data_IF_651556812065
#
_entry.id   IF_651556812065
#
_cell.length_a   1.000
_cell.length_b   1.000
_cell.length_c   1.000
_cell.angle_alpha   90.00
_cell.angle_beta   90.00
_cell.angle_gamma   90.00
#
_symmetry.space_group_name_H-M   'P 1'
#
loop_
_entity.id
_entity.type
_entity.pdbx_description
1 polymer ?
#
# COMPACT_ATOMS: atom_id res chain seq x y z
N UNK A 1 -6.33 -11.20 20.23
CA UNK A 1 -7.82 -11.13 20.63
C UNK A 1 -8.78 -10.18 20.03
N UNK A 2 -8.43 -9.42 19.04
CA UNK A 2 -9.84 -8.24 18.62
C UNK A 2 -10.31 -8.87 17.57
N UNK A 3 -9.78 -10.20 16.78
CA UNK A 3 -10.77 -10.61 15.82
C UNK A 3 -12.28 -11.15 15.94
N UNK A 4 -12.92 -11.42 16.51
CA UNK A 4 -13.86 -11.29 17.21
C UNK A 4 -15.12 -10.62 17.33
N UNK A 5 -15.18 -9.79 17.61
CA UNK A 5 -16.18 -8.61 17.81
C UNK A 5 -16.98 -8.14 16.75
N UNK A 6 -17.16 -8.11 15.27
CA UNK A 6 -17.34 -7.64 14.06
C UNK A 6 -18.46 -8.33 13.87
N UNK A 7 -19.74 -9.24 13.77
CA UNK A 7 -20.84 -9.40 13.40
C UNK A 7 -21.81 -8.19 14.04
N UNK A 8 -22.46 -7.56 13.69
CA UNK A 8 -23.18 -6.71 13.74
C UNK A 8 -24.18 -7.85 14.72
N UNK A 9 -24.77 -7.29 16.20
CA UNK A 9 -25.50 -8.60 16.94
C UNK A 9 -26.79 -8.43 15.64
N UNK A 10 -27.42 -7.80 14.98
CA UNK A 10 -28.40 -8.45 13.69
C UNK A 10 -28.05 -9.66 13.06
N UNK A 11 -27.00 -9.40 12.34
CA UNK A 11 -26.78 -10.65 11.34
C UNK A 11 -26.12 -11.64 12.31
N UNK A 12 -25.56 -11.65 13.48
CA UNK A 12 -25.05 -12.53 14.81
C UNK A 12 -26.36 -13.41 15.55
N UNK A 13 -27.47 -12.46 15.16
CA UNK A 13 -28.77 -13.10 15.60
C UNK A 13 -29.31 -13.84 14.61
N UNK A 14 -29.75 -13.27 13.19
CA UNK A 14 -30.03 -14.42 12.10
C UNK A 14 -29.25 -15.29 11.90
N UNK A 15 -28.22 -15.42 11.87
CA UNK A 15 -27.24 -16.67 11.89
C UNK A 15 -27.58 -17.50 12.70
N UNK A 16 -27.75 -17.48 14.09
CA UNK A 16 -27.83 -18.28 15.38
C UNK A 16 -29.08 -19.08 14.91
N UNK A 17 -30.50 -17.82 14.40
CA UNK A 17 -31.88 -18.67 14.26
C UNK A 17 -31.55 -19.60 12.99
N UNK A 18 -30.72 -19.66 11.93
CA UNK A 18 -31.01 -20.14 10.78
C UNK A 18 -29.43 -21.43 11.21
N UNK A 19 -29.16 -21.43 12.04
CA UNK A 19 -28.41 -22.81 12.22
C UNK A 19 -26.91 -22.55 11.32
N UNK A 20 -26.98 -21.26 10.95
CA UNK A 20 -25.27 -21.24 9.80
C UNK A 20 -24.62 -21.27 10.88
N UNK A 21 -24.34 -20.42 12.33
CA UNK A 21 -23.45 -20.25 12.74
C UNK A 21 -22.23 -21.65 12.72
N UNK A 22 -23.28 -22.98 12.60
CA UNK A 22 -22.41 -24.19 13.03
C UNK A 22 -21.29 -24.51 11.48
N UNK A 23 -22.16 -23.49 10.59
CA UNK A 23 -21.35 -23.91 9.25
C UNK A 23 -19.78 -23.20 9.26
N UNK A 24 -18.93 -24.02 8.82
CA UNK A 24 -17.49 -23.61 8.80
C UNK A 24 -17.34 -22.60 7.84
N UNK A 25 -16.60 -20.94 7.95
CA UNK A 25 -16.60 -20.18 7.21
C UNK A 25 -16.31 -20.47 5.06
N UNK A 26 -15.27 -21.60 5.50
CA UNK A 26 -15.09 -22.01 4.11
C UNK A 26 -16.34 -22.78 3.01
N UNK A 27 -17.23 -23.32 4.02
CA UNK A 27 -18.26 -23.10 3.19
C UNK A 27 -19.23 -22.49 2.38
N UNK A 28 -19.43 -21.01 2.92
CA UNK A 28 -20.36 -20.44 1.76
C UNK A 28 -19.33 -20.01 1.25
N UNK A 29 -18.00 -19.55 1.63
CA UNK A 29 -16.77 -18.96 0.56
C UNK A 29 -17.10 -19.57 -0.25
N UNK A 30 -16.60 -20.99 -0.54
CA UNK A 30 -16.62 -22.19 -1.41
C UNK A 30 -17.54 -22.09 -2.24
N UNK A 31 -19.12 -22.47 -1.84
CA UNK A 31 -20.27 -22.25 -2.58
C UNK A 31 -20.50 -20.97 -3.14
N UNK A 32 -20.02 -19.49 -2.54
CA UNK A 32 -20.18 -18.48 -3.35
C UNK A 32 -19.44 -18.62 -4.53
N UNK A 33 -17.80 -19.47 -4.26
CA UNK A 33 -16.89 -19.21 -5.59
C UNK A 33 -17.23 -20.06 -6.37
N UNK A 34 -18.20 -21.54 -6.41
CA UNK A 34 -18.57 -22.19 -6.91
C UNK A 34 -19.69 -21.86 -8.21
N UNK A 35 -20.43 -20.72 -7.34
CA UNK A 35 -21.83 -20.24 -8.09
C UNK A 35 -21.45 -19.38 -9.08
N UNK A 36 -20.39 -17.97 -8.45
CA UNK A 36 -19.74 -17.54 -9.82
C UNK A 36 -19.06 -17.97 -10.80
N UNK A 37 -18.26 -19.01 -10.27
CA UNK A 37 -17.75 -19.89 -11.34
C UNK A 37 -19.06 -20.79 -12.51
N UNK A 38 -20.02 -20.77 -11.69
CA UNK A 38 -21.34 -22.02 -12.56
C UNK A 38 -22.16 -20.75 -13.54
N UNK A 39 -22.45 -19.64 -13.02
CA UNK A 39 -22.95 -18.57 -13.99
C UNK A 39 -21.98 -17.97 -14.69
N UNK A 40 -20.69 -17.62 -14.51
CA UNK A 40 -19.79 -17.02 -15.69
C UNK A 40 -19.25 -17.65 -16.60
N UNK A 41 -19.15 -19.00 -16.31
CA UNK A 41 -19.06 -20.14 -17.56
C UNK A 41 -20.34 -19.87 -18.35
N UNK A 42 -21.49 -19.97 -17.87
CA UNK A 42 -22.92 -20.02 -18.94
C UNK A 42 -22.41 -19.29 -19.99
N UNK A 43 -22.34 -19.76 -21.09
CA UNK A 43 -22.65 -19.19 -22.82
C UNK A 43 -23.65 -18.61 -22.64
N UNK A 44 -24.27 -17.54 -23.51
CA UNK A 44 -24.90 -16.84 -23.87
C UNK A 44 -24.61 -16.29 -25.15
N UNK A 45 -26.04 -15.45 -26.23
CA UNK A 45 -25.82 -15.05 -27.37
C UNK A 45 -25.10 -13.66 -26.87
N UNK A 46 -24.60 -12.88 -27.94
CA UNK A 46 -24.21 -11.58 -27.97
C UNK A 46 -25.44 -10.56 -27.53
N UNK A 47 -26.17 -10.47 -27.70
CA UNK A 47 -27.57 -9.60 -27.19
C UNK A 47 -28.42 -10.04 -25.76
N UNK A 48 -28.15 -11.18 -25.28
CA UNK A 48 -28.36 -11.15 -23.95
C UNK A 48 -27.01 -10.79 -22.76
N UNK A 49 -26.08 -10.82 -23.63
CA UNK A 49 -25.01 -10.70 -23.00
C UNK A 49 -24.98 -8.69 -22.94
N UNK A 50 -25.42 -8.02 -24.10
CA UNK A 50 -25.30 -7.18 -24.09
C UNK A 50 -26.57 -6.38 -22.84
N UNK A 51 -27.23 -7.25 -22.50
CA UNK A 51 -28.75 -6.83 -21.46
C UNK A 51 -28.27 -7.35 -20.04
N UNK A 52 -27.00 -7.74 -19.87
CA UNK A 52 -26.42 -8.02 -18.84
C UNK A 52 -25.17 -7.25 -18.39
N UNK A 53 -24.48 -6.99 -18.90
CA UNK A 53 -23.85 -5.76 -19.27
C UNK A 53 -24.32 -4.33 -18.46
N UNK A 54 -25.74 -3.80 -19.51
CA UNK A 54 -26.27 -2.77 -19.36
C UNK A 54 -26.49 -2.89 -18.17
N UNK A 55 -27.72 -3.95 -17.57
CA UNK A 55 -28.13 -4.51 -16.32
C UNK A 55 -27.11 -3.88 -15.28
N UNK A 56 -25.80 -5.17 -15.30
CA UNK A 56 -24.79 -4.75 -14.36
C UNK A 56 -24.34 -3.17 -14.24
N UNK A 57 -23.97 -2.36 -15.64
CA UNK A 57 -23.61 -1.59 -15.33
C UNK A 57 -24.48 -0.23 -14.74
N UNK A 58 -25.85 -0.27 -14.91
CA UNK A 58 -26.75 0.64 -14.26
C UNK A 58 -26.89 0.05 -12.73
N UNK A 59 -26.37 -1.23 -12.59
CA UNK A 59 -26.87 -1.63 -10.91
C UNK A 59 -25.62 -0.77 -10.39
N UNK A 60 -24.39 -1.02 -11.07
CA UNK A 60 -23.08 -0.26 -10.35
C UNK A 60 -23.16 1.31 -9.94
N UNK A 61 -23.87 1.93 -11.44
CA UNK A 61 -23.98 3.72 -11.11
C UNK A 61 -24.92 3.75 -10.24
N UNK A 62 -25.80 3.17 -9.88
CA UNK A 62 -27.27 3.47 -8.68
C UNK A 62 -26.44 3.06 -7.43
N UNK A 63 -26.10 1.48 -7.01
CA UNK A 63 -25.42 1.42 -6.05
C UNK A 63 -24.01 2.30 -5.44
N UNK A 64 -23.07 2.52 -6.16
CA UNK A 64 -22.15 3.12 -6.17
C UNK A 64 -22.37 4.39 -4.94
N UNK A 65 -23.58 5.20 -5.80
CA UNK A 65 -23.58 6.34 -5.06
C UNK A 65 -23.99 6.11 -3.36
N UNK A 66 -24.24 4.62 -3.18
CA UNK A 66 -24.45 5.06 -1.26
C UNK A 66 -23.64 4.11 -0.96
N UNK A 67 -23.09 4.86 0.63
CA UNK A 67 -21.94 4.24 1.30
C UNK A 67 -22.50 3.01 2.18
N UNK A 68 -21.31 2.36 2.00
CA UNK A 68 -22.08 0.64 2.85
C UNK A 68 -20.92 -0.39 2.21
N UNK A 69 -20.26 -1.13 3.50
CA UNK A 69 -19.55 -2.35 3.32
C UNK A 69 -20.04 -3.29 2.08
N UNK A 70 -21.19 -3.61 2.83
CA UNK A 70 -22.15 -4.82 2.26
C UNK A 70 -22.48 -4.03 0.73
N UNK A 71 -22.19 -3.30 0.64
CA UNK A 71 -22.60 -2.35 -1.23
C UNK A 71 -21.00 -2.34 -1.70
N UNK A 72 -20.45 -2.00 -1.14
CA UNK A 72 -19.20 -2.30 -1.48
C UNK A 72 -18.63 -3.97 -2.07
N UNK A 73 -18.81 -4.84 -1.19
CA UNK A 73 -18.65 -6.46 -1.09
C UNK A 73 -19.02 -6.85 -2.53
N UNK A 74 -20.61 -6.71 -2.41
CA UNK A 74 -21.22 -6.78 -3.68
C UNK A 74 -21.14 -6.29 -4.91
N UNK A 75 -20.72 -4.90 -5.14
CA UNK A 75 -19.90 -4.73 -6.12
C UNK A 75 -18.78 -5.30 -6.72
N UNK A 76 -17.86 -5.69 -6.02
CA UNK A 76 -16.78 -6.05 -5.82
C UNK A 76 -16.89 -7.53 -6.78
N UNK A 77 -17.90 -8.47 -6.23
CA UNK A 77 -18.49 -9.40 -6.73
C UNK A 77 -19.18 -9.30 -8.08
N UNK A 78 -19.83 -8.63 -8.10
CA UNK A 78 -20.42 -8.46 -9.73
C UNK A 78 -19.39 -7.59 -10.23
N UNK A 79 -18.06 -7.01 -9.95
CA UNK A 79 -17.20 -6.62 -11.09
C UNK A 79 -16.56 -7.92 -11.33
N UNK A 80 -16.07 -9.06 -10.32
CA UNK A 80 -15.54 -10.51 -10.35
C UNK A 80 -15.84 -11.20 -11.50
N UNK A 81 -17.44 -11.05 -11.14
CA UNK A 81 -18.30 -12.29 -11.98
C UNK A 81 -18.85 -12.24 -13.49
N UNK A 82 -18.43 -10.57 -13.41
CA UNK A 82 -18.30 -9.98 -14.96
C UNK A 82 -16.97 -10.35 -15.55
N UNK A 83 -15.79 -10.34 -15.13
CA UNK A 83 -14.37 -10.26 -15.70
C UNK A 83 -14.38 -11.54 -15.36
N UNK A 84 -15.11 -12.79 -14.56
CA UNK A 84 -14.77 -13.73 -15.01
C UNK A 84 -15.58 -14.33 -16.40
N UNK A 85 -16.52 -13.94 -16.56
CA UNK A 85 -17.63 -14.08 -17.77
C UNK A 85 -16.41 -13.75 -19.20
N UNK A 86 -15.82 -12.17 -19.38
CA UNK A 86 -14.98 -12.18 -20.25
C UNK A 86 -13.70 -13.22 -20.54
N UNK A 87 -13.01 -13.63 -19.09
CA UNK A 87 -12.08 -14.60 -19.23
C UNK A 87 -12.38 -15.95 -19.73
N UNK A 88 -13.59 -16.46 -19.60
CA UNK A 88 -14.36 -17.76 -20.07
C UNK A 88 -14.69 -17.76 -21.47
N UNK A 89 -14.99 -16.42 -21.84
CA UNK A 89 -15.41 -16.54 -23.42
C UNK A 89 -14.11 -16.37 -24.10
N UNK A 90 -13.06 -15.69 -23.38
CA UNK A 90 -11.90 -15.18 -23.98
C UNK A 90 -11.21 -16.68 -24.33
N UNK A 91 -11.22 -17.30 -23.55
CA UNK A 91 -10.76 -18.80 -23.56
C UNK A 91 -11.66 -19.95 -24.47
N UNK A 92 -12.59 -20.22 -24.04
CA UNK A 92 -13.29 -20.41 -25.05
C UNK A 92 -14.29 -20.30 -26.40
N UNK A 93 -14.23 -19.03 -26.44
CA UNK A 93 -14.69 -18.39 -27.61
C UNK A 93 -13.68 -17.73 -28.81
N UNK A 94 -13.09 -17.32 -28.64
CA UNK A 94 -11.96 -16.47 -29.40
C UNK A 94 -10.73 -16.93 -29.37
N UNK A 95 -10.17 -18.22 -28.92
CA UNK A 95 -8.72 -18.57 -29.45
C UNK A 95 -8.67 -19.74 -30.30
N UNK A 96 -8.91 -19.11 -31.62
CA UNK A 96 -8.53 -19.59 -32.58
C UNK A 96 -7.24 -18.78 -33.58
N UNK A 97 -6.71 -19.31 -33.91
CA UNK A 97 -5.14 -19.43 -34.47
C UNK A 97 -5.38 -19.32 -35.70
N UNK A 98 -5.12 -18.54 -36.57
CA UNK A 98 -4.58 -18.97 -38.52
C UNK A 98 -3.51 -18.90 -38.70
N UNK A 99 -2.07 -18.34 -37.62
CA UNK A 99 -1.02 -18.50 -37.97
C UNK A 99 -0.18 -18.29 -36.80
N UNK A 100 1.44 -18.16 -37.03
CA UNK A 100 1.96 -18.50 -35.56
C UNK A 100 2.15 -16.93 -35.16
N UNK A 101 2.01 -16.15 -36.17
CA UNK A 101 2.00 -14.84 -35.77
C UNK A 101 0.79 -14.25 -34.88
N UNK A 102 -0.43 -14.52 -35.37
CA UNK A 102 -1.63 -14.69 -34.87
C UNK A 102 -1.90 -14.95 -33.46
N UNK A 103 -1.08 -16.22 -33.50
CA UNK A 103 -1.00 -16.82 -31.95
C UNK A 103 -0.38 -16.61 -31.35
N UNK A 104 1.24 -15.72 -31.28
CA UNK A 104 1.89 -15.19 -30.52
C UNK A 104 1.14 -13.88 -29.95
N UNK A 105 0.54 -13.00 -30.92
CA UNK A 105 0.10 -12.04 -30.49
C UNK A 105 -1.30 -12.09 -29.45
N UNK A 106 -2.16 -12.95 -29.63
CA UNK A 106 -3.08 -13.15 -29.18
C UNK A 106 -3.24 -13.92 -27.95
N UNK A 107 -1.46 -14.79 -27.72
CA UNK A 107 -1.23 -15.29 -26.59
C UNK A 107 -0.72 -13.99 -25.46
N UNK A 108 -0.23 -12.80 -25.75
CA UNK A 108 0.49 -12.21 -25.02
C UNK A 108 -0.73 -11.28 -24.72
N UNK A 109 -1.47 -10.87 -25.27
CA UNK A 109 -2.62 -9.99 -25.26
C UNK A 109 -3.49 -10.82 -24.14
N UNK A 110 -3.76 -12.33 -24.06
CA UNK A 110 -4.85 -13.17 -23.02
C UNK A 110 -3.64 -13.06 -21.73
N UNK A 111 -2.08 -12.94 -21.79
CA UNK A 111 -1.86 -12.55 -20.93
C UNK A 111 -1.37 -11.94 -20.05
N UNK A 112 -1.75 -10.56 -20.97
CA UNK A 112 -2.11 -9.25 -20.27
C UNK A 112 -3.43 -9.00 -19.57
N UNK A 113 -4.59 -9.71 -20.08
CA UNK A 113 -6.11 -9.84 -19.54
C UNK A 113 -5.74 -10.77 -18.36
N UNK A 114 -5.35 -11.84 -18.52
CA UNK A 114 -4.71 -12.45 -16.98
C UNK A 114 -4.67 -11.83 -15.90
N UNK A 115 -2.94 -11.20 -16.20
CA UNK A 115 -2.74 -10.70 -15.40
C UNK A 115 -3.60 -9.10 -14.81
N UNK A 116 -4.12 -8.98 -15.52
CA UNK A 116 -5.56 -7.78 -15.34
C UNK A 116 -6.12 -8.60 -14.01
N UNK A 117 -6.75 -9.43 -14.58
CA UNK A 117 -7.78 -10.01 -13.70
C UNK A 117 -6.81 -10.50 -12.41
N UNK A 118 -5.77 -11.49 -12.18
CA UNK A 118 -5.25 -11.59 -11.27
C UNK A 118 -5.25 -10.61 -10.25
N UNK A 119 -4.55 -8.79 -10.74
CA UNK A 119 -4.09 -7.52 -10.03
C UNK A 119 -5.37 -6.98 -9.28
N UNK A 120 -6.74 -7.36 -10.19
CA UNK A 120 -7.48 -7.16 -9.84
C UNK A 120 -8.12 -7.88 -8.41
N UNK A 121 -8.40 -9.40 -8.57
CA UNK A 121 -8.82 -10.19 -7.71
C UNK A 121 -7.81 -9.87 -6.50
N UNK A 122 -6.56 -9.54 -6.26
CA UNK A 122 -5.48 -8.94 -4.96
C UNK A 122 -5.59 -8.32 -4.59
N UNK A 123 -6.43 -7.41 -5.57
CA UNK A 123 -6.69 -5.90 -5.13
C UNK A 123 -8.13 -5.44 -4.17
N UNK A 124 -8.88 -6.26 -4.60
CA UNK A 124 -10.24 -6.74 -4.25
C UNK A 124 -9.78 -7.13 -2.95
N UNK A 125 -9.33 -8.53 -2.79
CA UNK A 125 -8.41 -9.27 -1.39
C UNK A 125 -8.20 -8.30 -0.37
N UNK A 126 -7.39 -7.41 -0.78
CA UNK A 126 -6.47 -6.36 -0.34
C UNK A 126 -7.45 -5.32 0.46
N UNK A 127 -8.77 -5.02 -0.48
CA UNK A 127 -9.40 -3.50 0.15
C UNK A 127 -10.71 -4.29 0.90
N UNK A 128 -11.07 -5.21 0.62
CA UNK A 128 -12.45 -5.79 1.02
C UNK A 128 -12.86 -5.27 2.07
N UNK A 129 -11.60 -5.06 3.12
CA UNK A 129 -12.28 -5.11 4.71
C UNK A 129 -11.03 -3.92 5.29
N UNK A 130 -11.38 -2.49 4.87
CA UNK A 130 -10.59 -1.69 5.30
C UNK A 130 -10.33 -1.53 7.13
N UNK A 131 -9.57 -1.52 7.76
CA UNK A 131 -9.35 -1.03 8.97
C UNK A 131 -9.02 -0.04 9.35
N UNK A 132 -10.01 1.04 9.40
CA UNK A 132 -9.92 2.52 10.38
C UNK A 132 -9.78 2.36 11.93
N UNK A 133 -8.72 2.74 12.22
CA UNK A 133 -8.25 2.66 13.89
C UNK A 133 -8.68 4.08 13.98
N UNK A 134 -8.42 4.10 15.07
CA UNK A 134 -9.00 5.41 15.89
C UNK A 134 -7.74 5.61 17.08
N UNK A 135 -7.21 6.71 17.32
CA UNK A 135 -6.16 7.02 18.59
C UNK A 135 -6.59 5.85 19.37
N UNK A 136 -5.52 5.26 20.63
CA UNK A 136 -5.62 4.73 21.45
C UNK A 136 -4.63 5.61 22.47
N UNK A 137 -5.98 5.66 23.74
CA UNK A 137 -5.55 6.92 24.93
C UNK A 137 -4.15 6.46 25.41
N UNK A 138 -3.32 7.62 25.88
CA UNK A 138 -2.30 7.46 26.37
C UNK A 138 -2.84 7.14 28.09
N UNK A 139 -1.80 6.55 29.10
CA UNK A 139 -1.73 6.89 30.47
C UNK A 139 -1.68 7.98 30.63
N UNK A 140 -2.88 8.55 31.70
CA UNK A 140 -2.91 9.90 32.22
C UNK A 140 -1.70 10.48 32.86
N UNK A 141 -0.78 9.23 33.73
CA UNK A 141 0.66 9.99 34.06
C UNK A 141 1.76 9.41 33.16
N UNK A 142 1.78 10.83 32.67
CA UNK A 142 3.30 10.96 31.92
C UNK A 142 4.25 10.33 32.37
N UNK A 143 4.73 9.82 33.74
CA UNK A 143 6.09 9.38 33.94
C UNK A 143 5.76 8.19 33.36
N UNK A 144 4.93 7.20 32.95
CA UNK A 144 4.37 5.51 32.18
C UNK A 144 4.62 5.72 30.96
N UNK A 145 5.24 7.47 30.16
CA UNK A 145 5.06 7.46 28.87
C UNK A 145 6.53 7.43 28.39
N UNK A 146 6.70 6.56 27.53
CA UNK A 146 8.11 6.04 26.84
C UNK A 146 9.05 6.89 26.08
N UNK A 147 10.61 7.16 26.16
CA UNK A 147 11.33 7.85 25.28
C UNK A 147 11.26 7.44 23.84
N UNK A 148 11.71 8.84 23.33
CA UNK A 148 11.38 8.60 21.90
C UNK A 148 12.11 9.33 21.60
N UNK A 149 13.21 8.83 20.33
CA UNK A 149 13.60 9.32 19.60
C UNK A 149 13.31 9.83 17.74
N UNK A 150 13.93 10.95 17.63
CA UNK A 150 13.45 11.51 16.26
C UNK A 150 14.43 11.57 15.41
N UNK A 151 14.04 10.73 14.10
CA UNK A 151 15.05 10.93 13.13
C UNK A 151 14.93 11.90 11.94
N UNK A 152 16.00 12.77 11.63
CA UNK A 152 15.38 13.76 10.57
C UNK A 152 16.76 13.45 9.72
N UNK A 153 16.54 12.62 8.91
CA UNK A 153 17.90 12.38 7.85
C UNK A 153 17.85 12.79 6.56
N UNK A 154 18.96 13.74 6.80
CA UNK A 154 19.74 14.66 5.58
C UNK A 154 21.02 14.61 4.51
N UNK A 155 20.96 14.20 3.89
CA UNK A 155 22.26 14.47 2.75
C UNK A 155 22.67 15.76 2.03
N UNK A 156 21.85 15.99 1.04
CA UNK A 156 22.16 17.12 0.24
C UNK A 156 20.55 18.15 -0.23
N UNK A 157 20.02 17.83 0.96
CA UNK A 157 18.88 19.05 1.05
C UNK A 157 19.64 20.55 1.80
N UNK A 158 18.86 21.40 1.35
CA UNK A 158 19.14 22.83 1.93
C UNK A 158 18.63 22.89 3.61
N UNK A 159 19.52 23.67 4.45
CA UNK A 159 18.87 23.83 5.44
C UNK A 159 17.71 24.50 5.93
N UNK A 160 17.22 25.06 5.22
CA UNK A 160 15.99 25.83 4.91
C UNK A 160 15.09 24.70 5.23
N UNK A 161 15.10 24.13 4.31
CA UNK A 161 14.12 23.08 4.15
C UNK A 161 13.63 22.06 5.72
N UNK A 162 15.01 21.87 5.89
CA UNK A 162 15.28 20.91 6.96
C UNK A 162 14.96 21.49 7.99
N UNK A 163 15.01 22.91 8.22
CA UNK A 163 14.99 23.42 9.34
C UNK A 163 13.37 23.55 10.08
N UNK A 164 12.58 23.38 9.07
CA UNK A 164 10.88 23.35 9.45
C UNK A 164 10.43 22.04 9.88
N UNK A 165 11.43 21.20 9.37
CA UNK A 165 11.12 18.91 9.91
C UNK A 165 11.47 19.64 11.15
N UNK A 166 12.86 19.81 11.55
CA UNK A 166 13.54 19.85 13.13
C UNK A 166 12.87 20.51 14.02
N UNK A 167 12.65 21.66 13.79
CA UNK A 167 11.42 22.89 14.63
C UNK A 167 10.37 22.23 15.00
N UNK A 168 9.50 21.47 14.04
CA UNK A 168 8.62 20.77 14.25
C UNK A 168 8.36 19.69 14.70
N UNK A 169 9.30 18.61 15.18
CA UNK A 169 9.65 17.88 15.73
C UNK A 169 10.26 18.05 17.22
N UNK A 170 10.87 19.31 17.65
CA UNK A 170 11.29 19.84 18.95
C UNK A 170 10.21 20.27 19.46
N UNK A 171 8.88 20.70 18.83
CA UNK A 171 7.91 21.33 19.28
C UNK A 171 6.39 20.66 19.67
N UNK A 172 6.99 19.11 18.99
CA UNK A 172 6.10 18.02 19.86
C UNK A 172 5.26 17.93 21.21
N UNK A 173 4.32 17.37 20.85
CA UNK A 173 3.37 17.45 22.73
C UNK A 173 4.10 16.39 23.57
N UNK A 174 5.42 16.60 23.98
CA UNK A 174 5.90 15.38 24.62
C UNK A 174 6.62 15.59 25.99
N UNK A 175 6.71 15.09 26.69
CA UNK A 175 7.83 15.28 27.79
C UNK A 175 9.28 15.75 27.34
N UNK A 176 9.81 16.78 27.78
CA UNK A 176 11.18 17.12 27.14
C UNK A 176 12.09 16.31 27.91
N UNK A 177 12.56 15.75 28.94
CA UNK A 177 12.86 14.64 29.19
C UNK A 177 12.89 13.09 28.66
N UNK A 178 11.73 13.09 27.74
CA UNK A 178 11.77 11.82 27.11
C UNK A 178 11.69 12.07 25.64
N UNK A 179 11.82 13.12 24.99
CA UNK A 179 11.75 13.40 23.35
C UNK A 179 13.37 13.80 23.24
N UNK A 180 14.11 13.31 22.26
CA UNK A 180 15.40 13.21 21.95
C UNK A 180 14.75 13.33 19.86
N UNK A 181 15.31 14.50 19.45
CA UNK A 181 15.24 15.23 18.20
C UNK A 181 16.48 15.22 17.65
N UNK A 182 16.76 14.33 16.37
CA UNK A 182 18.44 14.16 15.97
C UNK A 182 18.27 14.37 14.64
N UNK A 183 19.03 15.42 14.13
CA UNK A 183 19.35 16.10 12.19
C UNK A 183 20.46 14.55 12.26
N UNK A 184 20.54 13.49 11.62
CA UNK A 184 21.10 12.66 10.65
C UNK A 184 21.92 13.38 9.57
N UNK A 185 22.95 13.69 9.21
CA UNK A 185 23.85 14.78 8.38
C UNK A 185 24.38 13.80 7.73
N UNK A 186 24.48 13.23 6.72
CA UNK A 186 25.53 12.39 5.60
C UNK A 186 26.49 13.79 5.08
N UNK A 187 25.78 14.43 4.59
CA UNK A 187 26.46 15.79 4.44
C UNK A 187 27.86 15.88 5.07
N UNK A 188 27.64 16.21 6.52
CA UNK A 188 28.72 16.29 7.86
C UNK A 188 29.01 17.67 7.35
N UNK A 189 27.66 18.97 7.55
CA UNK A 189 27.72 20.49 6.71
C UNK A 189 28.00 20.61 8.45
N UNK A 190 28.49 22.05 8.35
CA UNK A 190 28.71 22.74 9.49
C UNK A 190 27.24 23.84 9.84
N UNK A 191 27.16 24.24 9.04
CA UNK A 191 25.84 25.00 8.94
C UNK A 191 24.68 23.67 9.60
N UNK A 192 24.28 22.68 9.49
CA UNK A 192 24.16 22.06 10.30
C UNK A 192 24.05 21.49 11.67
N UNK A 193 25.33 21.74 11.92
CA UNK A 193 25.88 21.51 13.29
C UNK A 193 25.34 22.46 14.15
N UNK A 194 25.62 23.55 13.66
CA UNK A 194 25.42 24.79 14.35
C UNK A 194 24.25 24.94 14.51
N UNK A 195 23.16 25.07 13.52
CA UNK A 195 21.96 24.99 13.58
C UNK A 195 21.71 24.31 14.86
N UNK A 196 22.02 22.36 14.77
CA UNK A 196 21.44 21.71 15.95
C UNK A 196 21.71 22.27 17.00
N UNK A 197 22.56 22.78 17.26
CA UNK A 197 23.73 23.37 18.65
C UNK A 197 22.30 24.41 18.80
N UNK A 198 21.78 25.10 18.38
CA UNK A 198 21.24 26.77 18.21
C UNK A 198 19.95 26.62 18.85
N UNK A 199 19.34 24.84 18.52
CA UNK A 199 17.98 24.66 18.47
C UNK A 199 17.70 23.67 19.76
N UNK A 200 18.74 23.11 20.30
CA UNK A 200 18.97 22.15 21.27
C UNK A 200 18.47 20.84 20.16
N UNK A 201 18.58 20.46 19.01
CA UNK A 201 18.63 19.00 18.61
C UNK A 201 19.83 18.67 18.74
N UNK A 202 19.52 17.30 18.79
CA UNK A 202 21.36 16.17 18.35
C UNK A 202 21.32 16.16 17.19
N UNK A 203 23.13 15.86 17.53
CA UNK A 203 23.66 15.86 15.62
C UNK A 203 24.48 14.78 15.38
N UNK A 204 24.08 13.92 14.77
CA UNK A 204 24.98 12.90 14.17
C UNK A 204 25.16 12.70 12.85
N UNK A 205 26.53 12.64 12.60
CA UNK A 205 27.29 12.30 11.76
C UNK A 205 27.94 10.56 11.33
N UNK A 206 27.94 9.99 10.60
CA UNK A 206 29.01 8.93 10.04
C UNK A 206 30.36 8.94 9.29
N UNK A 207 31.17 8.11 9.62
CA UNK A 207 32.31 8.16 9.22
C UNK A 207 31.82 7.87 7.46
N UNK A 208 31.25 7.22 7.10
CA UNK A 208 30.85 6.69 5.71
C UNK A 208 29.58 7.00 5.44
N UNK A 209 29.09 7.19 4.21
CA UNK A 209 27.60 7.35 4.13
C UNK A 209 27.23 5.89 3.07
N UNK A 210 27.72 4.12 3.43
CA UNK A 210 27.30 3.08 3.07
C UNK A 210 25.76 3.20 3.09
N UNK A 211 24.71 2.80 2.00
CA UNK A 211 23.77 2.10 2.49
C UNK A 211 22.81 3.27 2.30
N UNK A 212 22.98 4.41 2.09
CA UNK A 212 22.50 5.81 2.12
C UNK A 212 21.48 6.35 3.65
N UNK A 213 20.46 6.01 3.28
CA UNK A 213 19.29 6.49 4.03
C UNK A 213 19.41 5.23 5.60
N UNK A 214 19.00 4.16 4.87
CA UNK A 214 18.90 3.04 5.68
C UNK A 214 20.02 3.02 6.53
N UNK A 215 21.56 3.12 6.21
CA UNK A 215 22.51 2.80 6.73
C UNK A 215 23.14 4.33 7.66
N UNK A 216 22.52 5.38 7.71
CA UNK A 216 22.07 6.66 8.18
C UNK A 216 21.51 6.81 9.41
N UNK A 217 20.39 5.56 9.39
CA UNK A 217 19.60 5.21 10.65
C UNK A 217 19.77 4.08 11.43
N UNK A 218 20.39 2.97 10.97
CA UNK A 218 21.50 1.76 11.58
C UNK A 218 22.12 2.71 12.29
N UNK A 219 23.01 3.75 11.70
CA UNK A 219 24.14 4.30 12.87
C UNK A 219 23.36 5.17 14.08
N UNK A 220 22.34 5.73 13.30
CA UNK A 220 21.21 6.64 14.65
C UNK A 220 21.06 5.28 15.74
N UNK A 221 20.47 4.49 15.32
CA UNK A 221 19.78 3.60 16.46
C UNK A 221 20.79 2.60 17.48
N UNK A 222 21.94 2.81 16.38
CA UNK A 222 22.93 2.25 17.37
C UNK A 222 23.93 3.42 18.47
N UNK A 223 23.61 4.70 18.24
CA UNK A 223 24.36 5.46 18.98
C UNK A 223 23.27 6.11 19.93
N UNK A 224 21.69 5.87 19.92
CA UNK A 224 20.44 6.34 20.67
C UNK A 224 19.92 5.22 21.84
N UNK A 225 19.31 5.42 22.19
CA UNK A 225 18.84 4.49 23.45
C UNK A 225 17.50 4.43 23.81
N UNK A 226 16.58 5.26 22.90
CA UNK A 226 14.84 5.62 23.70
C UNK A 226 13.84 4.25 22.99
N UNK A 227 13.36 3.60 23.80
CA UNK A 227 12.07 2.66 23.42
C UNK A 227 11.98 2.61 21.71
N UNK A 228 11.17 4.14 21.49
CA UNK A 228 10.62 4.00 20.17
C UNK A 228 11.85 4.96 19.40
N UNK A 229 11.40 4.98 17.90
CA UNK A 229 12.00 5.37 16.98
C UNK A 229 11.18 6.06 15.83
N UNK A 230 11.09 7.54 16.03
CA UNK A 230 10.44 8.09 14.63
C UNK A 230 11.00 8.56 14.24
N UNK A 231 10.58 8.59 12.70
CA UNK A 231 11.23 8.84 11.10
C UNK A 231 10.83 9.99 10.43
N UNK A 232 11.11 11.01 10.00
CA UNK A 232 10.27 12.14 9.28
C UNK A 232 11.80 12.41 7.97
N UNK A 233 11.06 11.96 6.74
CA UNK A 233 11.85 12.98 6.00
C UNK A 233 12.10 14.21 6.23
N UNK A 234 13.37 14.93 5.96
CA UNK A 234 13.58 16.11 6.07
C UNK A 234 12.48 17.66 5.72
N UNK A 235 11.57 17.31 4.68
CA UNK A 235 10.73 18.12 4.33
C UNK A 235 9.04 17.15 4.88
N UNK A 236 9.25 16.47 5.81
CA UNK A 236 7.84 15.87 6.64
C UNK A 236 7.92 16.47 7.54
N UNK A 237 7.23 18.38 7.40
CA UNK A 237 6.81 18.56 8.97
C UNK A 237 6.02 17.70 9.73
N UNK A 238 6.05 17.40 11.32
CA UNK A 238 5.09 16.49 12.03
C UNK A 238 4.36 17.57 12.45
N UNK A 239 2.93 17.35 12.84
CA UNK A 239 1.91 18.00 13.97
C UNK A 239 2.43 17.99 15.42
N UNK A 240 1.79 18.77 16.07
CA UNK A 240 2.06 18.86 17.38
C UNK A 240 1.85 17.53 18.51
N UNK A 241 0.25 16.77 17.62
CA UNK A 241 0.34 15.90 18.49
C UNK A 241 0.58 14.35 17.63
N UNK A 242 1.49 14.23 16.81
CA UNK A 242 2.02 13.05 16.32
C UNK A 242 2.13 11.44 17.69
N UNK A 243 3.22 12.21 18.49
CA UNK A 243 3.30 11.44 19.48
C UNK A 243 2.03 10.94 20.15
N UNK A 244 1.48 11.89 20.59
CA UNK A 244 0.12 11.60 21.37
C UNK A 244 -0.85 10.95 20.63
N UNK A 245 -0.89 10.76 19.11
CA UNK A 245 -1.93 9.83 18.42
C UNK A 245 -1.10 8.24 17.86
N UNK A 246 -0.15 8.33 18.20
CA UNK A 246 0.62 7.19 17.85
C UNK A 246 1.58 6.56 18.83
N UNK A 247 1.91 6.96 19.83
CA UNK A 247 2.23 6.45 21.29
C UNK A 247 1.19 4.71 21.79
N UNK A 248 0.08 5.90 21.91
CA UNK A 248 -0.70 4.75 22.58
C UNK A 248 -1.07 3.52 22.41
N UNK A 249 -0.83 2.89 20.31
CA UNK A 249 -1.33 1.79 20.12
C UNK A 249 0.34 0.94 20.08
N UNK A 250 1.65 1.86 20.47
CA UNK A 250 2.84 1.17 20.61
C UNK A 250 3.01 0.60 22.17
N UNK A 251 2.48 1.38 23.00
CA UNK A 251 2.44 0.51 24.54
C UNK A 251 0.92 -0.25 24.84
N UNK A 252 -0.15 -0.16 24.26
CA UNK A 252 -0.89 -1.06 24.10
C UNK A 252 -0.99 -2.35 23.49
N UNK A 253 0.18 -2.78 21.97
CA UNK A 253 0.34 -3.96 21.95
C UNK A 253 1.92 -4.03 22.11
N UNK A 254 2.16 -5.04 22.91
CA UNK A 254 3.97 -5.07 23.20
C UNK A 254 4.41 -5.64 21.57
N UNK A 255 3.32 -6.40 20.68
CA UNK A 255 3.80 -6.81 19.90
C UNK A 255 4.12 -6.11 18.26
N UNK A 256 3.47 -4.99 19.01
CA UNK A 256 3.54 -3.75 17.34
C UNK A 256 4.66 -3.49 17.44
N UNK A 257 5.20 -3.78 15.97
CA UNK A 257 6.74 -3.17 15.59
C UNK A 257 6.75 -1.61 15.10
N UNK A 258 5.75 -1.35 14.08
CA UNK A 258 5.48 -0.35 13.50
C UNK A 258 4.19 0.36 13.05
N UNK A 259 4.07 1.50 13.45
CA UNK A 259 2.69 2.18 13.12
C UNK A 259 2.89 3.36 12.17
N UNK A 260 2.50 3.10 11.26
CA UNK A 260 2.93 3.98 9.87
C UNK A 260 1.22 5.01 10.00
N UNK A 261 1.62 6.33 9.21
CA UNK A 261 0.54 7.63 9.47
C UNK A 261 0.68 7.65 7.61
N UNK A 262 -0.36 8.27 7.13
CA UNK A 262 -0.11 8.52 5.81
C UNK A 262 0.70 9.54 5.51
N UNK A 263 1.61 9.91 4.42
CA UNK A 263 2.22 10.71 3.60
C UNK A 263 1.13 11.89 2.82
N UNK A 264 1.30 13.15 3.61
CA UNK A 264 0.19 13.89 3.30
C UNK A 264 0.85 15.39 1.78
N UNK A 265 0.61 15.19 1.14
CA UNK A 265 1.33 16.66 0.50
C UNK A 265 0.95 17.95 0.15
N UNK A 266 1.29 18.72 0.71
CA UNK A 266 0.82 19.98 0.44
C UNK A 266 1.06 20.86 -0.52
N UNK A 267 1.93 20.45 -1.41
CA UNK A 267 2.68 20.92 -2.60
C UNK A 267 1.94 19.80 -3.93
N UNK A 268 1.42 20.59 -4.87
CA UNK A 268 1.01 19.63 -5.75
C UNK A 268 1.31 18.84 -6.27
N UNK A 269 1.64 18.04 -6.93
CA UNK A 269 2.42 16.86 -7.75
C UNK A 269 2.13 17.45 -9.43
N UNK A 270 3.20 17.00 -9.97
CA UNK A 270 3.40 17.12 -11.61
C UNK A 270 2.10 17.37 -12.61
N UNK A 271 0.92 15.97 -12.20
CA UNK A 271 -0.02 16.01 -12.94
C UNK A 271 -1.03 17.15 -12.72
N UNK A 272 -1.51 17.29 -11.68
CA UNK A 272 -1.74 18.17 -10.86
C UNK A 272 -2.12 19.55 -11.40
N UNK A 273 -0.69 20.11 -10.75
CA UNK A 273 -0.61 21.28 -11.40
C UNK A 273 -0.44 21.51 -13.33
N UNK A 274 0.10 20.66 -13.92
CA UNK A 274 0.26 20.78 -15.47
C UNK A 274 -1.45 20.41 -16.01
N UNK A 275 -1.85 19.87 -14.86
CA UNK A 275 -3.57 19.26 -15.52
C UNK A 275 -4.68 20.27 -14.96
N UNK A 276 -3.85 21.39 -14.23
CA UNK A 276 -4.71 22.42 -13.67
C UNK A 276 -6.13 21.67 -13.08
N UNK A 277 -6.01 20.61 -12.45
CA UNK A 277 -6.86 19.48 -12.08
C UNK A 277 -7.10 19.30 -10.73
N UNK A 278 -6.23 20.62 -10.00
CA UNK A 278 -5.76 20.43 -8.26
C UNK A 278 -7.20 20.03 -7.49
N UNK A 279 -8.23 20.05 -7.70
CA UNK A 279 -9.31 19.81 -6.88
C UNK A 279 -10.44 18.26 -7.63
N UNK A 280 -10.34 18.28 -8.41
CA UNK A 280 -11.00 17.55 -9.27
C UNK A 280 -10.53 15.96 -9.54
N UNK A 281 -9.32 15.84 -9.35
CA UNK A 281 -8.26 14.55 -9.33
C UNK A 281 -7.90 14.67 -8.34
N UNK A 282 -7.95 12.98 -7.81
CA UNK A 282 -7.33 13.06 -6.20
C UNK A 282 -5.94 12.79 -6.22
N UNK A 283 -4.84 12.83 -5.84
CA UNK A 283 -3.35 12.89 -5.90
C UNK A 283 -3.42 11.26 -5.35
N UNK A 284 -2.30 10.83 -6.87
CA UNK A 284 -2.08 9.28 -6.46
C UNK A 284 -2.05 8.69 -5.42
N UNK A 285 -1.18 9.23 -4.36
CA UNK A 285 -1.52 8.51 -2.75
C UNK A 285 -2.40 8.31 -1.87
N UNK A 286 -3.22 9.07 -2.21
CA UNK A 286 -4.95 8.96 -1.85
C UNK A 286 -5.43 7.70 -1.91
N UNK A 287 -5.18 6.74 -2.72
CA UNK A 287 -5.74 5.51 -2.81
C UNK A 287 -4.75 4.45 -1.84
N UNK A 288 -3.15 4.83 -2.07
CA UNK A 288 -2.50 3.77 -1.57
C UNK A 288 -2.39 4.71 0.27
N UNK A 289 -2.64 5.11 0.10
CA UNK A 289 -2.43 6.03 1.51
C UNK A 289 -3.92 5.94 2.08
N UNK A 290 -5.02 5.92 1.57
CA UNK A 290 -6.11 5.38 2.25
C UNK A 290 -7.09 4.29 1.90
N UNK A 291 -7.09 3.60 0.83
CA UNK A 291 -7.64 2.27 0.92
C UNK A 291 -6.74 1.25 1.24
N UNK A 292 -5.77 1.30 0.67
CA UNK A 292 -4.60 0.25 0.33
C UNK A 292 -4.21 -0.20 1.90
N UNK A 293 -3.22 0.75 2.52
CA UNK A 293 -3.11 0.63 4.07
C UNK A 293 -3.92 0.43 4.99
N UNK A 294 -5.04 1.23 4.84
CA UNK A 294 -6.23 0.50 5.83
C UNK A 294 -6.42 -0.87 5.14
N UNK A 295 -6.54 -1.50 4.14
CA UNK A 295 -6.24 -2.98 4.08
C UNK A 295 -5.29 -3.77 4.23
N UNK A 296 -4.27 -3.48 3.97
CA UNK A 296 -3.20 -3.67 4.87
C UNK A 296 -3.13 -3.93 6.10
N UNK A 297 -3.76 -3.14 6.67
CA UNK A 297 -3.60 -2.95 8.28
C UNK A 297 -4.75 -4.16 9.06
N UNK A 298 -5.69 -4.53 8.44
CA UNK A 298 -6.77 -5.74 8.68
C UNK A 298 -5.75 -7.04 8.13
N UNK A 299 -4.76 -7.41 7.60
CA UNK A 299 -4.28 -8.43 7.13
C UNK A 299 -3.43 -8.41 8.10
N UNK A 300 -2.49 -7.14 8.88
CA UNK A 300 -1.64 -7.12 9.26
C UNK A 300 -0.19 -7.11 8.30
N UNK A 301 -0.24 -6.56 7.31
CA UNK A 301 0.73 -6.76 6.52
C UNK A 301 0.78 -4.84 6.10
N UNK A 302 0.76 -3.96 7.16
CA UNK A 302 1.22 -2.66 6.72
C UNK A 302 2.41 -2.24 6.44
N UNK A 303 2.50 -1.41 5.30
CA UNK A 303 3.97 -1.60 5.15
C UNK A 303 5.13 0.26 5.78
N UNK A 304 6.13 -0.25 5.57
CA UNK A 304 6.82 1.11 6.20
C UNK A 304 6.36 1.87 5.21
N UNK A 305 6.91 3.07 4.69
CA UNK A 305 7.48 4.25 4.00
C UNK A 305 8.33 4.72 3.79
N UNK A 306 8.84 4.66 4.48
CA UNK A 306 10.20 5.71 4.61
C UNK A 306 10.13 6.43 6.26
N UNK A 307 9.05 7.39 6.04
CA UNK A 307 9.20 8.62 7.10
C UNK A 307 7.05 8.60 7.42
N UNK A 308 7.03 9.42 7.99
CA UNK A 308 5.77 9.46 9.27
C UNK A 308 5.36 8.18 9.86
N UNK A 309 6.31 7.63 10.36
CA UNK A 309 6.13 6.53 11.08
C UNK A 309 6.83 6.42 12.55
N UNK A 310 6.61 5.26 13.49
CA UNK A 310 6.80 5.45 14.85
C UNK A 310 6.91 3.80 14.49
N UNK A 311 8.33 3.35 14.82
CA UNK A 311 9.12 2.02 15.23
C UNK A 311 9.51 1.54 16.54
N UNK A 312 9.44 0.59 17.09
CA UNK A 312 9.58 -0.02 18.02
C UNK A 312 11.10 -0.20 18.02
N UNK A 313 12.23 0.32 18.88
CA UNK A 313 13.70 -0.07 18.95
C UNK A 313 14.01 -1.57 18.36
N UNK A 314 13.80 -2.85 19.75
CA UNK A 314 13.84 -3.60 19.93
C UNK A 314 13.32 -4.89 18.79
N UNK A 315 12.61 -4.28 18.38
CA UNK A 315 12.08 -4.87 16.50
C UNK A 315 12.78 -4.77 15.64
N UNK A 316 13.20 -3.60 15.40
CA UNK A 316 13.95 -3.42 14.22
C UNK A 316 15.70 -3.57 14.58
N UNK A 317 15.77 -3.52 15.07
CA UNK A 317 17.40 -4.10 15.73
C UNK A 317 17.62 -5.35 16.14
N UNK A 318 16.17 -6.61 16.36
CA UNK A 318 15.89 -7.97 16.23
C UNK A 318 16.00 -8.39 15.17
N UNK A 319 16.13 -7.65 13.80
CA UNK A 319 15.85 -7.75 12.83
C UNK A 319 17.44 -7.53 11.87
N UNK A 320 18.32 -6.94 12.52
CA UNK A 320 19.47 -6.29 12.16
C UNK A 320 19.39 -5.23 12.02
N UNK A 321 18.52 -3.94 11.85
CA UNK A 321 18.33 -3.04 11.26
C UNK A 321 17.71 -2.53 10.48
N UNK A 322 17.78 -1.39 9.78
CA UNK A 322 16.87 -1.48 8.48
C UNK A 322 17.72 -2.27 7.48
N UNK A 323 16.77 -2.81 6.54
CA UNK A 323 17.12 -3.03 5.40
C UNK A 323 18.06 -2.67 4.55
N UNK A 324 19.12 -2.88 4.12
CA UNK A 324 20.02 -2.50 3.40
C UNK A 324 20.13 -2.69 1.82
N UNK A 325 19.75 -3.95 1.47
CA UNK A 325 19.68 -4.95 0.18
C UNK A 325 19.15 -4.52 -0.43
N UNK A 326 18.08 -3.42 -0.72
CA UNK A 326 16.92 -3.17 -1.32
C UNK A 326 17.30 -1.70 -1.77
N UNK A 327 17.07 -1.05 -2.57
CA UNK A 327 16.77 0.41 -2.94
C UNK A 327 14.82 0.95 -2.04
N UNK A 328 14.57 0.09 -1.80
CA UNK A 328 13.33 0.29 -1.17
C UNK A 328 13.04 -0.27 0.55
N UNK A 329 14.21 0.16 0.95
CA UNK A 329 14.57 -0.29 2.64
C UNK A 329 13.49 -0.55 3.14
N UNK A 330 12.52 1.01 3.30
CA UNK A 330 11.54 0.50 4.39
C UNK A 330 10.46 -0.34 3.83
N UNK A 331 9.86 -0.77 2.93
CA UNK A 331 8.73 -2.39 2.53
C UNK A 331 9.50 -3.24 3.06
N UNK A 332 11.28 -3.48 2.59
CA UNK A 332 11.79 -4.84 2.98
C UNK A 332 11.89 -4.90 4.64
N UNK A 333 12.28 -3.31 5.18
CA UNK A 333 12.59 -3.62 6.96
C UNK A 333 11.08 -4.04 7.21
N UNK A 334 9.46 -3.79 7.17
CA UNK A 334 8.40 -3.73 7.46
C UNK A 334 8.62 -5.52 6.94
N UNK A 335 8.80 -6.28 5.78
CA UNK A 335 8.75 -7.70 5.55
C UNK A 335 9.54 -8.44 6.86
N UNK A 336 10.78 -8.04 6.91
CA UNK A 336 11.76 -8.70 7.96
C UNK A 336 11.13 -8.52 9.02
N UNK A 337 10.28 -7.76 9.70
CA UNK A 337 9.85 -7.97 11.12
C UNK A 337 8.50 -8.33 11.05
N UNK A 338 7.70 -8.71 10.10
CA UNK A 338 6.32 -9.31 10.17
C UNK A 338 7.31 -10.90 9.87
N UNK A 339 8.39 -11.52 9.18
CA UNK A 339 8.18 -12.51 8.93
C UNK A 339 9.16 -13.09 10.44
N UNK A 340 9.66 -12.16 11.65
CA UNK A 340 9.60 -12.52 12.89
C UNK A 340 8.73 -12.35 13.65
N UNK A 341 7.38 -12.53 13.01
CA UNK A 341 6.19 -12.45 13.92
C UNK A 341 5.88 -10.86 14.42
N UNK A 342 6.21 -10.00 14.12
CA UNK A 342 6.09 -8.64 14.50
C UNK A 342 4.86 -7.89 13.97
N UNK A 343 3.54 -7.26 14.59
CA UNK A 343 2.69 -6.68 13.96
C UNK A 343 3.07 -5.66 13.48
N UNK A 344 1.96 -4.90 12.21
CA UNK A 344 2.70 -3.95 11.62
C UNK A 344 0.39 -3.01 12.03
N UNK A 345 0.89 -1.92 11.75
CA UNK A 345 -0.17 -1.41 11.63
C UNK A 345 -0.36 -0.04 11.11
N UNK A 346 -1.68 0.66 10.94
CA UNK A 346 -2.07 1.91 10.28
C UNK A 346 -2.97 2.94 10.56
N UNK A 347 -2.44 3.91 11.22
CA UNK A 347 -3.29 4.65 11.28
C UNK A 347 -3.89 5.63 10.48
N UNK A 348 -4.67 6.23 9.94
CA UNK A 348 -5.04 7.12 8.84
C UNK A 348 -5.51 8.18 9.26
N UNK A 349 -4.29 9.12 9.65
CA UNK A 349 -4.48 10.04 10.16
C UNK A 349 -3.05 11.12 9.47
N UNK A 350 -3.81 12.17 9.11
CA UNK A 350 -2.60 12.57 8.08
C UNK A 350 -2.05 13.58 9.75
N UNK A 351 -1.01 13.08 10.13
CA UNK A 351 -0.47 13.87 11.19
C UNK A 351 1.39 14.58 10.70
N UNK A 352 1.49 14.35 9.67
CA UNK A 352 3.03 15.33 9.16
C UNK A 352 2.26 15.60 7.49
N UNK A 353 3.07 16.43 6.79
CA UNK A 353 3.06 17.46 5.88
C UNK A 353 4.12 17.56 5.57
N UNK A 354 4.35 17.01 4.29
CA UNK A 354 5.65 17.42 3.11
C UNK A 354 5.22 17.77 1.66
N UNK A 355 6.81 17.65 1.29
CA UNK A 355 6.54 18.41 -0.25
C UNK A 355 6.37 16.95 -1.41
N UNK A 356 5.70 17.29 -2.46
CA UNK A 356 5.73 16.35 -3.32
C UNK A 356 7.08 16.81 -4.16
N UNK A 357 6.71 15.26 -4.85
CA UNK A 357 7.89 15.58 -6.63
C UNK A 357 7.56 17.03 -7.50
N UNK A 358 7.97 18.39 -7.36
CA UNK A 358 7.61 19.26 -8.28
C UNK A 358 7.88 18.94 -9.71
N UNK A 359 8.78 18.33 -9.84
CA UNK A 359 8.91 17.71 -11.63
C UNK A 359 8.63 16.72 -12.18
N UNK A 360 8.47 16.47 -13.50
CA UNK A 360 7.95 14.85 -13.77
C UNK A 360 8.98 13.80 -13.73
N UNK A 361 10.32 14.62 -14.21
CA UNK A 361 11.57 13.28 -14.57
C UNK A 361 11.37 13.18 -12.92
N UNK A 362 12.09 13.95 -12.09
CA UNK A 362 11.74 13.55 -10.51
C UNK A 362 10.25 12.13 -9.93
N UNK A 363 9.48 12.57 -10.36
CA UNK A 363 8.55 11.62 -10.63
C UNK A 363 8.26 10.57 -10.83
N UNK A 364 9.25 10.61 -12.35
CA UNK A 364 9.41 9.32 -13.34
C UNK A 364 10.65 8.13 -12.27
N UNK A 365 11.58 9.19 -12.02
CA UNK A 365 12.40 8.55 -11.27
C UNK A 365 12.49 7.61 -9.92
N UNK A 366 11.36 8.41 -9.42
CA UNK A 366 10.56 8.08 -7.76
C UNK A 366 10.40 6.57 -8.35
N UNK A 367 9.24 6.84 -9.41
CA UNK A 367 8.78 5.29 -9.87
C UNK A 367 9.39 4.13 -10.54
N UNK A 368 10.50 4.55 -10.60
CA UNK A 368 11.72 3.15 -11.31
C UNK A 368 12.17 2.90 -10.22
N UNK A 369 12.46 3.73 -9.33
CA UNK A 369 13.22 3.23 -7.89
C UNK A 369 12.43 2.66 -7.09
N UNK A 370 11.11 2.69 -6.86
CA UNK A 370 9.81 1.91 -6.64
C UNK A 370 10.23 0.48 -7.31
N UNK A 371 9.60 0.74 -8.32
CA UNK A 371 9.55 -0.34 -9.37
C UNK A 371 10.74 -1.29 -8.49
N UNK A 372 11.70 -1.31 -9.19
CA UNK A 372 13.37 -1.74 -8.85
C UNK A 372 13.57 -2.22 -7.48
N UNK A 373 13.14 -1.61 -6.45
CA UNK A 373 13.20 -2.50 -4.60
C UNK A 373 12.13 -3.36 -4.36
N UNK A 374 11.00 -3.17 -5.39
CA UNK A 374 9.69 -4.42 -4.82
C UNK A 374 10.05 -5.22 -5.84
N UNK A 375 10.67 -5.56 -6.90
CA UNK A 375 11.76 -6.43 -7.70
C UNK A 375 13.07 -7.12 -7.21
N UNK A 376 13.92 -6.57 -6.48
CA UNK A 376 14.58 -6.89 -5.70
C UNK A 376 14.54 -7.49 -4.96
N UNK A 377 13.45 -7.16 -3.79
CA UNK A 377 12.35 -7.83 -2.88
C UNK A 377 12.12 -9.30 -3.33
N UNK A 378 11.18 -9.17 -4.52
CA UNK A 378 10.54 -10.29 -4.56
C UNK A 378 11.48 -11.37 -5.26
N UNK A 379 13.02 -11.05 -5.27
CA UNK A 379 14.09 -11.75 -6.09
C UNK A 379 15.04 -12.35 -4.66
N UNK A 380 15.20 -11.56 -3.80
CA UNK A 380 16.51 -11.65 -2.54
C UNK A 380 15.63 -12.19 -1.27
N UNK A 381 14.20 -11.77 -1.42
CA UNK A 381 13.28 -12.14 0.13
C UNK A 381 11.55 -12.04 -0.46
N UNK A 382 11.68 -13.57 -1.23
CA UNK A 382 10.39 -13.39 -2.28
C UNK A 382 9.61 -13.38 -0.53
N UNK A 383 8.15 -13.08 -0.98
CA UNK A 383 7.14 -13.28 0.07
C UNK A 383 6.19 -14.16 0.06
N UNK A 384 6.26 -14.81 -1.28
CA UNK A 384 5.74 -16.35 -0.96
C UNK A 384 6.29 -17.29 -0.59
N UNK A 385 7.34 -17.46 -0.56
CA UNK A 385 8.39 -18.20 -0.32
C UNK A 385 8.98 -18.21 1.11
N UNK A 386 9.93 -19.49 1.12
CA UNK A 386 9.93 -19.02 3.40
C UNK A 386 8.77 -19.06 4.17
N UNK A 387 9.53 -19.09 5.35
CA UNK A 387 8.64 -19.23 6.85
C UNK A 387 8.08 -17.86 7.20
N UNK A 388 7.78 -17.80 7.90
CA UNK A 388 7.14 -16.30 9.30
C UNK A 388 5.95 -15.82 8.27
N UNK A 389 6.04 -15.66 7.68
CA UNK A 389 3.96 -14.43 7.16
C UNK A 389 3.45 -15.70 6.93
N UNK A 390 2.00 -15.14 7.67
CA UNK A 390 0.79 -15.47 7.09
C UNK A 390 0.38 -15.64 5.48
N UNK A 391 -0.38 -16.11 5.01
CA UNK A 391 -0.99 -16.40 3.53
C UNK A 391 -1.39 -14.94 3.15
N UNK A 392 -1.97 -14.47 3.90
CA UNK A 392 -2.63 -13.07 3.82
C UNK A 392 -1.30 -12.09 3.25
N UNK A 393 -0.89 -11.72 4.37
CA UNK A 393 0.69 -10.87 4.47
C UNK A 393 1.16 -11.13 2.90
N UNK A 394 1.24 -12.63 2.75
CA UNK A 394 1.38 -12.77 1.63
C UNK A 394 1.10 -12.32 0.17
N UNK A 395 -0.16 -12.41 0.14
CA UNK A 395 -1.53 -11.69 -0.98
C UNK A 395 -0.91 -10.52 -1.19
N UNK A 396 -1.14 -9.89 -0.10
CA UNK A 396 -0.65 -8.56 0.15
C UNK A 396 0.62 -8.09 -0.59
N UNK A 397 1.53 -8.31 -0.28
CA UNK A 397 2.88 -7.89 -1.05
C UNK A 397 2.94 -8.91 -1.90
N UNK A 398 1.98 -9.54 -2.30
CA UNK A 398 2.22 -10.25 -3.99
C UNK A 398 1.42 -8.73 -4.56
N UNK A 399 -0.20 -8.24 -4.60
CA UNK A 399 -0.12 -7.37 -5.12
C UNK A 399 0.23 -6.36 -4.72
N UNK A 400 0.82 -5.77 -4.34
CA UNK A 400 2.05 -4.56 -4.33
C UNK A 400 3.02 -4.78 -5.08
N UNK A 401 3.50 -5.67 -5.35
CA UNK A 401 4.40 -5.98 -6.13
C UNK A 401 4.14 -6.29 -7.48
N UNK A 402 2.95 -7.10 -7.55
CA UNK A 402 2.40 -6.85 -9.09
C UNK A 402 2.30 -5.84 -9.91
N UNK A 403 1.70 -4.75 -8.76
CA UNK A 403 1.17 -3.55 -9.23
C UNK A 403 2.51 -2.96 -9.98
N UNK A 404 3.65 -2.97 -9.72
CA UNK A 404 4.86 -2.42 -10.63
C UNK A 404 5.36 -3.23 -11.81
N UNK A 405 4.28 -4.56 -12.08
CA UNK A 405 4.40 -5.52 -13.73
C UNK A 405 4.05 -5.02 -14.54
N UNK A 406 2.75 -4.00 -14.12
CA UNK A 406 1.76 -3.05 -15.14
C UNK A 406 2.67 -2.77 -16.54
N UNK A 407 3.76 -2.37 -16.47
CA UNK A 407 4.16 -1.64 -17.73
C UNK A 407 4.18 -2.63 -19.16
N UNK A 408 4.51 -3.92 -19.07
CA UNK A 408 4.42 -4.92 -19.99
C UNK A 408 3.26 -5.46 -20.57
N UNK A 409 1.55 -5.74 -19.56
CA UNK A 409 0.35 -5.57 -20.00
C UNK A 409 -0.07 -4.12 -20.31
N UNK A 410 0.25 -3.04 -20.26
CA UNK A 410 -0.11 -1.60 -20.88
C UNK A 410 0.12 -2.17 -21.71
N UNK A 411 1.55 -2.00 -22.47
CA UNK A 411 2.23 -2.29 -23.75
C UNK A 411 1.11 -2.71 -24.75
N UNK A 412 1.37 -4.19 -24.01
CA UNK A 412 0.12 -5.08 -25.32
C UNK A 412 -1.33 -4.20 -25.59
N UNK A 413 -1.91 -3.96 -24.13
CA UNK A 413 -2.96 -3.18 -24.55
C UNK A 413 -3.17 -1.79 -25.49
N UNK A 414 -2.39 -1.05 -25.40
CA UNK A 414 -2.08 -0.65 -26.48
C UNK A 414 -1.56 -0.64 -28.01
N UNK A 415 -0.90 -1.96 -27.52
CA UNK A 415 -0.42 -1.91 -29.33
C UNK A 415 -1.44 -3.02 -30.25
N UNK A 416 -2.47 -3.54 -28.67
CA UNK A 416 -3.08 -4.45 -29.83
C UNK A 416 -4.11 -4.03 -30.82
N UNK A 417 -4.74 -2.78 -30.59
CA UNK A 417 -5.48 -2.41 -32.05
C UNK A 417 -4.26 -2.37 -33.47
N UNK A 418 -2.93 -2.09 -33.21
CA UNK A 418 -2.10 -1.41 -33.96
C UNK A 418 -1.30 -2.61 -34.72
N UNK A 419 -1.54 -4.35 -34.01
CA UNK A 419 -1.42 -5.43 -34.66
C UNK A 419 -3.00 -5.63 -35.93
N UNK A 420 -3.77 -4.76 -35.63
CA UNK A 420 -5.34 -4.77 -36.82
C UNK A 420 -4.86 -4.20 -37.51
N UNK A 421 -4.46 -3.08 -37.48
CA UNK A 421 -4.13 -2.05 -38.47
C UNK A 421 -3.40 -2.12 -39.51
N UNK A 422 -1.72 -2.66 -38.71
CA UNK A 422 -0.54 -2.35 -39.48
C UNK A 422 -0.35 -3.69 -39.80
N UNK A 423 -0.75 -5.06 -38.93
CA UNK A 423 -0.42 -6.11 -39.69
C UNK A 423 -1.92 -7.27 -40.06
N UNK A 424 -3.11 -6.48 -39.97
CA UNK A 424 -3.94 -7.36 -40.66
C UNK A 424 -4.55 -8.35 -40.00
N UNK A 425 -3.96 -8.74 -38.48
CA UNK A 425 -3.77 -9.97 -37.33
C UNK A 425 -5.07 -9.38 -36.48
N UNK A 426 -5.90 -10.38 -36.87
CA UNK A 426 -6.89 -10.41 -35.73
C UNK A 426 -6.97 -11.19 -34.73
N UNK A 427 -6.59 -10.61 -33.46
CA UNK A 427 -5.70 -11.06 -32.53
C UNK A 427 -6.94 -11.77 -31.22
N UNK A 428 -8.51 -11.66 -31.50
CA UNK A 428 -9.54 -11.63 -30.92
C UNK A 428 -10.19 -12.54 -31.98
N UNK A 429 -10.71 -13.63 -31.97
CA UNK A 429 -11.59 -13.89 -32.72
C UNK A 429 -13.12 -14.17 -32.85
N UNK A 430 -13.54 -12.80 -32.97
CA UNK A 430 -15.07 -12.32 -32.41
C UNK A 430 -15.62 -11.46 -33.75
N UNK A 431 -16.85 -11.50 -33.04
CA UNK A 431 -17.56 -10.39 -34.00
C UNK A 431 -17.14 -8.85 -33.12
N UNK A 432 -17.66 -7.74 -34.04
CA UNK A 432 -17.69 -6.22 -33.38
C UNK A 432 -18.43 -6.40 -31.76
N UNK A 433 -19.52 -7.12 -32.71
CA UNK A 433 -20.98 -6.65 -31.58
C UNK A 433 -20.40 -7.69 -30.32
N UNK A 434 -19.82 -8.86 -30.47
CA UNK A 434 -19.57 -9.71 -29.29
C UNK A 434 -18.14 -8.70 -28.27
N UNK A 435 -17.69 -8.51 -29.34
CA UNK A 435 -16.17 -7.38 -28.22
C UNK A 435 -17.00 -6.71 -27.43
N UNK A 436 -17.57 -5.68 -28.16
CA UNK A 436 -18.30 -4.54 -27.14
C UNK A 436 -19.37 -4.53 -26.16
N UNK A 437 -19.81 -6.13 -26.08
CA UNK A 437 -20.79 -6.74 -25.16
C UNK A 437 -19.94 -7.14 -23.79
N UNK A 438 -19.16 -7.75 -24.23
CA UNK A 438 -17.78 -8.63 -23.18
C UNK A 438 -16.57 -7.68 -22.52
#
# INVERSE_FOLDING_TARGET
MYRTGFMTGKVAGLLARTGLDRVPVWVPVVLGVAIMAFVGSVTVDPAMQGFIAIGTITVLLVLNRRPGRGITIFLMMLSLLMSLRYIVWRLTMTVQFNNWLQATLALMLLAAETYALVTLCLSYFQMAWPLRRREHPLPDDTAQWPSVDVFVPSYNEELSLVRSTVLGALDLDWPEDKLNVYILDDGRRKAFRDFAQASGAGYIIRAENNHAKAGNLNHALHVTHSQFAVIFDCDHVPTRGFLKRTVGWMMADPNLALLQTPHHFYAPDPFQRNLASGMHVPPEGNMFYGLVQDGNDFWDATFFCGSCAIIRRDAVMGIGGFATETVTEDAHTALKMQRKGWGTAYLREPLAAGLSTERLILHIGQRVRWARGMLQIMRLDNPLLGGGLRWEQRLCYLSAMSHFLFAMPRAMFLMSPLAYLFLGQNIIAASPLAISVY
#
